data_IF_750329263744
#
_entry.id   IF_750329263744
#
_cell.length_a   1.000
_cell.length_b   1.000
_cell.length_c   1.000
_cell.angle_alpha   90.00
_cell.angle_beta   90.00
_cell.angle_gamma   90.00
#
_symmetry.space_group_name_H-M   'P 1'
#
loop_
_entity.id
_entity.type
_entity.pdbx_description
1 polymer ?
#
# COMPACT_ATOMS: atom_id res chain seq x y z
N UNK A 1 -6.20 -11.73 41.46
CA UNK A 1 -4.58 -11.04 40.87
C UNK A 1 -4.89 -11.82 39.69
N UNK A 2 -4.80 -11.07 38.22
CA UNK A 2 -4.81 -11.50 37.50
C UNK A 2 -3.22 -11.65 37.09
N UNK A 3 -2.77 -12.70 36.83
CA UNK A 3 -1.29 -13.33 36.78
C UNK A 3 -0.66 -12.19 35.54
N UNK A 4 0.21 -11.53 35.85
CA UNK A 4 0.83 -10.88 34.98
C UNK A 4 1.83 -11.28 33.67
N UNK A 5 1.25 -11.87 32.22
CA UNK A 5 2.23 -12.25 31.32
C UNK A 5 3.57 -12.11 30.76
N UNK A 6 4.13 -12.65 30.90
CA UNK A 6 5.72 -12.46 30.69
C UNK A 6 5.53 -11.80 29.04
N UNK A 7 6.70 -11.61 28.60
CA UNK A 7 7.29 -10.97 27.42
C UNK A 7 7.08 -12.22 26.48
N UNK A 8 7.48 -13.16 26.30
CA UNK A 8 7.36 -14.23 25.72
C UNK A 8 5.87 -15.11 25.59
N UNK A 9 5.22 -14.99 26.98
CA UNK A 9 4.14 -15.45 26.64
C UNK A 9 3.33 -14.46 25.61
N UNK A 10 3.29 -13.19 25.59
CA UNK A 10 2.71 -12.31 24.55
C UNK A 10 3.06 -12.32 23.64
N UNK A 11 4.47 -12.37 23.74
CA UNK A 11 4.81 -12.92 21.70
C UNK A 11 4.51 -14.17 20.87
N UNK A 12 4.11 -15.40 21.49
CA UNK A 12 4.39 -16.55 20.99
C UNK A 12 2.35 -16.29 21.51
N UNK A 13 1.44 -15.34 21.94
CA UNK A 13 0.06 -14.84 21.80
C UNK A 13 -0.38 -14.27 20.20
N UNK A 14 0.81 -13.34 20.20
CA UNK A 14 0.92 -12.48 19.30
C UNK A 14 1.14 -13.54 17.72
N UNK A 15 2.10 -14.03 18.08
CA UNK A 15 2.80 -14.94 16.82
C UNK A 15 1.51 -15.79 16.00
N UNK A 16 0.65 -16.91 17.32
CA UNK A 16 -1.03 -17.33 16.91
C UNK A 16 -1.84 -16.23 16.44
N UNK A 17 -2.04 -15.38 16.85
CA UNK A 17 -3.15 -14.51 16.33
C UNK A 17 -2.97 -14.07 14.76
N UNK A 18 -1.32 -14.03 14.37
CA UNK A 18 -0.63 -13.74 13.38
C UNK A 18 -1.18 -14.58 12.29
N UNK A 19 -0.93 -16.08 12.81
CA UNK A 19 -0.72 -17.44 11.91
C UNK A 19 -2.77 -17.49 11.83
N UNK A 20 -3.56 -17.55 12.63
CA UNK A 20 -4.50 -17.65 12.32
C UNK A 20 -5.49 -16.53 11.64
N UNK A 21 -4.87 -15.21 12.19
CA UNK A 21 -5.35 -14.31 11.00
C UNK A 21 -4.91 -14.41 9.87
N UNK A 22 -3.77 -14.40 9.29
CA UNK A 22 -3.21 -14.76 8.00
C UNK A 22 -4.48 -15.81 7.37
N UNK A 23 -4.77 -16.77 7.97
CA UNK A 23 -5.63 -18.29 7.73
C UNK A 23 -7.22 -17.71 7.16
N UNK A 24 -7.32 -16.98 8.33
CA UNK A 24 -8.85 -16.23 7.99
C UNK A 24 -9.12 -15.48 7.16
N UNK A 25 -8.35 -14.58 7.04
CA UNK A 25 -7.85 -13.80 5.95
C UNK A 25 -8.34 -14.21 4.02
N UNK A 26 -8.01 -15.64 4.22
CA UNK A 26 -8.18 -16.09 2.71
C UNK A 26 -9.66 -16.80 2.57
N UNK A 27 -10.25 -16.46 2.98
CA UNK A 27 -11.95 -16.68 3.28
C UNK A 27 -12.11 -15.77 1.69
N UNK A 28 -13.19 -15.74 1.22
CA UNK A 28 -13.34 -15.18 0.10
C UNK A 28 -13.94 -13.38 0.15
N UNK A 29 -14.71 -14.07 1.61
CA UNK A 29 -15.45 -12.58 2.23
C UNK A 29 -14.62 -11.64 3.01
N UNK A 30 -13.65 -12.26 3.85
CA UNK A 30 -12.77 -11.38 4.50
C UNK A 30 -11.38 -10.91 3.90
N UNK A 31 -11.32 -11.53 2.83
CA UNK A 31 -10.04 -11.21 1.63
C UNK A 31 -10.53 -9.63 1.38
N UNK A 32 -11.58 -9.60 0.74
CA UNK A 32 -11.44 -8.19 0.20
C UNK A 32 -12.02 -7.09 1.35
N UNK A 33 -12.19 -7.48 2.69
CA UNK A 33 -12.48 -6.65 3.73
C UNK A 33 -11.06 -6.39 3.94
N UNK A 34 -10.05 -7.12 4.28
CA UNK A 34 -8.55 -7.07 4.26
C UNK A 34 -7.74 -6.10 3.70
N UNK A 35 -7.88 -6.48 2.00
CA UNK A 35 -7.53 -5.69 1.51
C UNK A 35 -7.68 -4.00 1.69
N UNK A 36 -9.10 -4.28 1.44
CA UNK A 36 -9.48 -2.34 2.15
C UNK A 36 -9.20 -2.16 3.22
N UNK A 37 -8.94 -2.63 4.04
CA UNK A 37 -8.61 -2.27 5.26
C UNK A 37 -7.14 -1.90 5.22
N UNK A 38 -6.10 -3.08 4.66
CA UNK A 38 -4.83 -2.64 4.30
C UNK A 38 -4.80 -1.46 3.22
N UNK A 39 -5.50 -0.89 2.37
CA UNK A 39 -5.27 0.18 1.90
C UNK A 39 -5.19 1.78 2.48
N UNK A 40 -6.34 1.75 3.95
CA UNK A 40 -6.04 2.58 4.55
C UNK A 40 -4.83 3.04 5.51
N UNK A 41 -3.53 1.37 5.75
CA UNK A 41 -3.00 1.39 6.31
C UNK A 41 -1.68 1.27 5.99
N UNK A 42 -1.39 2.15 5.10
CA UNK A 42 0.30 2.24 4.03
C UNK A 42 1.09 1.93 4.50
N UNK A 43 1.09 2.72 5.94
CA UNK A 43 2.72 2.78 6.91
C UNK A 43 3.06 1.65 7.98
N UNK A 44 1.84 0.83 7.73
CA UNK A 44 2.09 -0.23 8.95
C UNK A 44 2.69 -1.62 8.08
N UNK A 45 3.31 -2.03 8.73
CA UNK A 45 3.27 -3.95 8.05
C UNK A 45 2.50 -4.69 7.74
N UNK A 46 2.35 -5.45 7.32
CA UNK A 46 1.57 -6.70 7.03
C UNK A 46 0.79 -7.50 8.56
N UNK A 47 1.56 -7.54 9.31
CA UNK A 47 1.69 -7.91 10.50
C UNK A 47 0.86 -7.29 11.39
N UNK A 48 1.15 -5.69 11.45
CA UNK A 48 0.56 -4.66 11.96
C UNK A 48 -1.02 -4.33 11.52
N UNK A 49 -1.22 -4.62 10.03
CA UNK A 49 -2.46 -4.71 9.46
C UNK A 49 -3.40 -5.99 9.89
N UNK A 50 -2.60 -6.63 10.07
CA UNK A 50 -3.60 -8.13 10.29
C UNK A 50 -3.63 -7.59 12.17
N UNK A 51 -3.08 -7.54 12.60
CA UNK A 51 -3.66 -7.02 14.22
C UNK A 51 -4.40 -5.94 14.53
N UNK A 52 -4.57 -4.97 13.73
CA UNK A 52 -5.65 -4.13 13.93
C UNK A 52 -6.89 -4.78 13.03
N UNK A 53 -7.09 -4.98 11.72
CA UNK A 53 -7.64 -5.69 11.29
C UNK A 53 -8.83 -6.95 12.78
N UNK A 54 -8.04 -7.74 13.16
CA UNK A 54 -8.53 -8.58 14.07
C UNK A 54 -9.22 -8.40 15.49
N UNK A 55 -8.81 -6.94 15.48
CA UNK A 55 -9.09 -6.44 17.15
C UNK A 55 -9.91 -5.41 17.10
N UNK A 56 -10.15 -4.44 15.71
CA UNK A 56 -11.14 -3.92 15.26
C UNK A 56 -11.72 -3.78 13.48
N UNK A 57 -11.98 -4.58 13.12
CA UNK A 57 -12.52 -4.46 11.60
C UNK A 57 -12.57 -3.63 11.15
N UNK A 58 -13.33 -2.28 11.95
CA UNK A 58 -14.02 -1.18 11.06
C UNK A 58 -12.94 0.05 11.02
N UNK A 59 -11.47 -0.08 12.08
CA UNK A 59 -10.63 0.93 11.64
C UNK A 59 -10.68 1.57 10.63
N UNK A 60 -10.41 2.65 10.61
CA UNK A 60 -9.43 3.41 9.21
C UNK A 60 -8.42 3.99 9.33
N UNK A 61 -8.25 4.92 10.56
CA UNK A 61 -6.73 5.73 10.57
C UNK A 61 -6.26 5.26 12.08
N UNK A 62 -5.29 4.61 12.37
CA UNK A 62 -4.54 4.36 13.54
C UNK A 62 -3.55 5.42 13.93
N UNK A 63 -3.35 5.54 14.93
CA UNK A 63 -2.38 6.48 15.52
C UNK A 63 -1.88 6.33 17.08
N UNK A 64 -0.38 6.09 17.22
CA UNK A 64 -0.14 6.37 18.84
C UNK A 64 -0.89 7.96 19.97
N UNK A 65 -1.34 7.64 21.37
CA UNK A 65 -1.72 8.08 21.68
C UNK A 65 -1.73 9.60 21.85
N UNK A 66 -0.28 9.90 21.81
CA UNK A 66 0.66 11.11 21.77
C UNK A 66 0.35 11.81 20.54
N UNK A 67 0.42 11.37 19.16
CA UNK A 67 0.03 11.54 18.01
C UNK A 67 -0.84 11.90 17.27
N UNK A 68 -1.98 11.33 18.32
CA UNK A 68 -3.41 12.11 17.76
C UNK A 68 -3.52 13.63 18.63
N UNK A 69 -2.82 14.12 19.71
CA UNK A 69 -3.12 15.14 20.40
C UNK A 69 -2.15 16.14 19.33
N UNK A 70 -0.83 15.97 19.06
CA UNK A 70 0.39 16.98 18.52
C UNK A 70 -0.01 17.39 17.06
N UNK A 71 -0.28 15.69 16.48
CA UNK A 71 -0.10 16.06 14.85
C UNK A 71 -1.98 16.01 14.81
N UNK A 72 -3.06 15.89 14.76
CA UNK A 72 -4.37 15.61 13.85
C UNK A 72 -4.80 16.64 15.38
N UNK A 73 -4.43 17.43 16.52
CA UNK A 73 -5.18 18.05 17.14
C UNK A 73 -6.38 17.22 18.00
N UNK A 74 -6.25 15.72 18.08
CA UNK A 74 -7.48 15.04 18.81
C UNK A 74 -7.26 14.51 20.15
N UNK A 75 -7.73 14.10 20.74
CA UNK A 75 -8.13 13.81 21.95
C UNK A 75 -8.61 12.32 21.99
N UNK A 76 -7.81 10.68 22.69
CA UNK A 76 -8.03 9.67 22.49
C UNK A 76 -9.27 9.59 23.90
N UNK A 77 -10.76 8.94 23.38
CA UNK A 77 -11.95 9.61 24.54
C UNK A 77 -11.34 8.50 25.86
N UNK A 78 -11.88 8.97 27.33
CA UNK A 78 -11.85 8.25 28.12
C UNK A 78 -12.80 6.85 27.87
N UNK A 79 -11.65 5.83 28.46
CA UNK A 79 -12.26 4.38 28.48
C UNK A 79 -11.70 3.55 27.29
N UNK A 80 -11.47 3.98 26.05
CA UNK A 80 -11.22 3.51 25.23
C UNK A 80 -10.07 2.76 25.34
N UNK A 81 -10.24 0.79 24.92
CA UNK A 81 -9.39 0.25 24.48
C UNK A 81 -7.86 0.75 23.60
N UNK A 82 -7.08 0.51 23.67
CA UNK A 82 -6.16 0.32 22.36
C UNK A 82 -5.70 -0.74 21.77
N UNK A 83 -5.33 -0.81 20.59
CA UNK A 83 -5.00 -1.83 19.84
C UNK A 83 -3.88 -1.78 19.42
N UNK A 84 -3.41 -3.08 19.92
CA UNK A 84 -1.98 -3.95 20.15
C UNK A 84 -1.58 -3.86 18.50
N UNK A 85 -0.23 -3.18 18.92
CA UNK A 85 0.81 -3.78 17.63
C UNK A 85 1.87 -3.80 17.92
N UNK A 86 2.70 -4.38 16.73
CA UNK A 86 4.22 -4.39 17.01
C UNK A 86 5.03 -3.10 16.39
N UNK A 87 5.97 -2.78 17.44
CA UNK A 87 6.97 -1.69 17.37
C UNK A 87 8.41 -1.93 17.34
N UNK A 88 9.11 -1.73 16.46
CA UNK A 88 10.25 -1.97 16.24
C UNK A 88 10.84 -1.40 17.10
N UNK A 89 12.14 -2.51 17.83
CA UNK A 89 13.35 -1.87 18.72
C UNK A 89 14.65 -1.78 17.82
N UNK A 90 15.58 -1.15 17.78
CA UNK A 90 16.52 -0.94 17.48
C UNK A 90 17.48 -0.94 18.64
N UNK A 91 18.56 -1.79 18.79
CA UNK A 91 19.56 -1.52 19.69
C UNK A 91 20.78 -2.19 19.32
N UNK A 92 22.17 -2.23 20.36
CA UNK A 92 23.39 -2.80 19.78
C UNK A 92 23.77 -3.32 20.88
N UNK A 93 24.45 -4.22 20.47
CA UNK A 93 25.22 -5.56 21.22
C UNK A 93 26.46 -6.09 21.18
N UNK A 94 27.25 -5.34 21.88
CA UNK A 94 28.69 -6.38 21.69
C UNK A 94 29.12 -7.53 22.08
N UNK A 95 29.24 -8.07 20.26
CA UNK A 95 29.52 -9.35 20.57
C UNK A 95 31.50 -9.54 20.36
N UNK A 96 31.52 -11.08 20.63
CA UNK A 96 32.90 -11.31 20.70
C UNK A 96 33.00 -12.15 19.31
N UNK A 97 33.71 -11.75 18.31
CA UNK A 97 33.96 -12.12 16.52
C UNK A 97 35.66 -13.23 16.75
N UNK A 98 35.55 -14.11 16.24
CA UNK A 98 36.85 -14.67 16.01
C UNK A 98 37.80 -13.75 15.17
N UNK A 99 39.02 -13.83 15.15
CA UNK A 99 39.16 -12.85 13.67
C UNK A 99 39.91 -13.49 13.04
N UNK A 100 39.75 -13.46 12.13
CA UNK A 100 40.55 -14.28 10.38
C UNK A 100 41.39 -12.67 9.75
N UNK A 101 42.30 -13.65 9.16
CA UNK A 101 42.87 -13.15 8.16
C UNK A 101 42.88 -12.89 6.58
N UNK A 102 43.24 -12.42 5.76
CA UNK A 102 42.81 -12.13 4.31
C UNK A 102 42.75 -13.42 3.50
N UNK A 103 43.16 -14.49 3.99
CA UNK A 103 42.98 -15.77 3.54
C UNK A 103 42.14 -17.18 4.71
N UNK A 104 40.63 -16.05 5.07
CA UNK A 104 40.33 -16.84 5.89
C UNK A 104 40.82 -18.29 7.33
N UNK A 105 41.77 -17.64 7.29
CA UNK A 105 42.84 -18.25 8.49
C UNK A 105 42.64 -17.75 9.65
N UNK A 106 42.65 -18.64 10.46
CA UNK A 106 42.06 -17.82 12.19
C UNK A 106 43.15 -17.34 13.06
N UNK A 107 43.33 -16.42 13.05
CA UNK A 107 44.66 -15.13 13.94
C UNK A 107 44.57 -15.93 14.98
N UNK A 108 46.18 -16.38 15.66
CA UNK A 108 46.00 -17.04 16.99
C UNK A 108 46.98 -15.97 17.61
N UNK A 109 47.03 -15.52 18.52
CA UNK A 109 47.64 -14.42 19.76
C UNK A 109 49.19 -15.37 19.99
N UNK A 110 49.87 -14.64 20.92
CA UNK A 110 51.53 -14.64 20.90
C UNK A 110 51.51 -16.01 22.22
N UNK A 111 50.09 -16.76 22.63
CA UNK A 111 50.42 -17.98 23.39
C UNK A 111 49.35 -19.42 22.23
N UNK A 112 48.91 -19.26 21.04
CA UNK A 112 48.69 -19.94 20.42
C UNK A 112 47.12 -19.86 20.64
N UNK A 113 46.39 -19.26 21.18
CA UNK A 113 45.03 -18.67 21.15
C UNK A 113 44.54 -18.39 20.19
N UNK A 114 43.21 -18.10 19.22
CA UNK A 114 42.38 -17.47 18.80
C UNK A 114 42.30 -16.35 19.35
N UNK A 115 42.46 -15.13 18.48
CA UNK A 115 42.24 -14.06 18.58
C UNK A 115 40.86 -14.09 18.18
N UNK A 116 40.41 -12.61 19.53
CA UNK A 116 38.81 -12.67 19.26
C UNK A 116 39.19 -11.00 19.38
N UNK A 117 38.03 -10.04 18.99
CA UNK A 117 37.62 -8.91 18.84
C UNK A 117 36.06 -8.25 19.29
N UNK A 118 35.84 -7.14 19.74
CA UNK A 118 34.61 -6.93 20.25
C UNK A 118 34.05 -6.06 19.43
N UNK A 119 32.90 -6.76 18.47
CA UNK A 119 32.16 -5.86 17.47
C UNK A 119 31.08 -5.73 18.00
N UNK A 120 30.44 -4.07 17.68
CA UNK A 120 29.35 -3.93 17.69
C UNK A 120 28.59 -3.97 16.73
N UNK A 121 27.15 -5.40 17.14
CA UNK A 121 26.48 -5.46 16.28
C UNK A 121 25.13 -4.60 16.45
N UNK A 122 24.41 -4.29 15.45
CA UNK A 122 22.80 -3.73 15.62
C UNK A 122 22.34 -5.02 15.42
N UNK A 123 21.23 -4.78 16.22
CA UNK A 123 19.97 -5.97 16.33
C UNK A 123 18.55 -4.94 16.20
N UNK A 124 17.74 -5.94 15.50
CA UNK A 124 15.88 -5.56 15.44
C UNK A 124 15.23 -6.36 16.11
N UNK A 125 14.23 -5.60 17.53
CA UNK A 125 13.29 -6.64 18.08
C UNK A 125 12.12 -5.92 17.79
N UNK A 126 11.03 -6.72 18.08
CA UNK A 126 9.80 -5.97 18.42
C UNK A 126 9.63 -5.69 19.55
N UNK A 127 8.70 -4.69 20.04
CA UNK A 127 7.51 -4.92 21.24
C UNK A 127 5.82 -4.83 20.79
N UNK A 128 5.05 -4.99 21.80
CA UNK A 128 3.84 -4.56 21.72
C UNK A 128 3.93 -2.90 22.21
N UNK A 129 3.11 -2.19 21.42
CA UNK A 129 2.86 -1.06 21.69
C UNK A 129 1.31 -1.24 21.30
N UNK A 130 0.40 0.30 22.12
CA UNK A 130 -0.94 0.52 21.87
C UNK A 130 -1.18 1.70 20.76
N UNK A 131 -2.26 1.56 20.11
CA UNK A 131 -2.46 2.74 18.74
C UNK A 131 -4.00 2.89 18.61
N UNK A 132 -4.83 3.89 18.60
CA UNK A 132 -5.80 4.33 18.78
C UNK A 132 -6.65 4.96 17.06
N UNK A 133 -7.66 4.37 17.11
CA UNK A 133 -8.36 4.33 15.76
C UNK A 133 -9.08 5.75 15.67
N UNK A 134 -9.14 6.26 15.07
CA UNK A 134 -9.85 7.96 14.57
C UNK A 134 -11.22 7.97 15.10
N UNK A 135 -11.75 6.72 15.18
CA UNK A 135 -12.91 6.34 15.86
C UNK A 135 -13.30 6.48 17.30
N UNK A 136 -12.05 6.10 17.89
CA UNK A 136 -11.86 5.80 19.52
C UNK A 136 -11.74 7.76 20.05
N UNK A 137 -11.55 8.85 18.93
CA UNK A 137 -10.92 9.81 19.15
C UNK A 137 -12.00 10.94 19.04
N UNK A 138 -11.70 11.57 19.34
CA UNK A 138 -12.63 13.35 19.49
C UNK A 138 -11.72 14.50 19.25
N UNK A 139 -11.77 15.58 18.60
CA UNK A 139 -11.18 16.36 18.16
C UNK A 139 -11.47 17.05 16.57
N UNK A 140 -10.90 17.93 16.21
CA UNK A 140 -10.53 18.60 14.68
C UNK A 140 -11.11 17.02 13.65
N UNK A 141 -11.59 17.67 12.37
CA UNK A 141 -11.53 17.30 11.38
C UNK A 141 -10.19 16.58 10.55
N UNK A 142 -10.64 15.09 10.07
CA UNK A 142 -9.33 15.19 9.37
C UNK A 142 -9.40 15.26 8.08
N UNK A 143 -8.38 15.52 7.36
CA UNK A 143 -8.61 15.63 5.59
C UNK A 143 -8.27 14.38 5.53
N UNK A 144 -9.57 13.99 4.52
CA UNK A 144 -9.31 12.51 3.88
C UNK A 144 -8.75 12.72 2.42
N UNK A 145 -7.46 11.96 2.22
CA UNK A 145 -6.96 11.27 0.99
C UNK A 145 -8.02 11.70 -0.64
N UNK A 146 -9.00 10.82 -0.48
CA UNK A 146 -9.92 10.88 -1.29
C UNK A 146 -10.73 12.43 -1.49
N UNK A 147 -10.86 13.30 -0.69
CA UNK A 147 -11.20 14.54 -0.69
C UNK A 147 -10.57 15.54 -1.27
N UNK A 148 -8.81 15.02 -1.03
CA UNK A 148 -7.95 15.98 -1.87
C UNK A 148 -8.04 15.87 -3.18
N UNK A 149 -7.74 14.24 -3.64
CA UNK A 149 -7.68 13.72 -5.07
C UNK A 149 -9.00 14.36 -5.77
N UNK A 150 -10.31 14.27 -5.34
CA UNK A 150 -11.22 14.18 -5.98
C UNK A 150 -11.55 16.11 -6.03
N UNK A 151 -10.69 16.72 -5.71
CA UNK A 151 -10.26 18.21 -5.81
C UNK A 151 -9.91 19.12 -6.95
N UNK A 152 -9.21 17.64 -7.02
CA UNK A 152 -7.80 17.84 -8.39
C UNK A 152 -7.33 17.61 -9.43
N UNK A 153 -8.49 16.21 -9.60
CA UNK A 153 -8.57 15.35 -11.05
C UNK A 153 -10.22 15.10 -10.66
N UNK A 154 -10.45 15.90 -11.58
CA UNK A 154 -11.87 16.03 -12.27
C UNK A 154 -12.32 14.93 -13.33
N UNK A 155 -11.14 14.98 -13.92
CA UNK A 155 -11.90 14.25 -14.59
C UNK A 155 -11.10 12.75 -15.60
N UNK A 156 -11.62 12.07 -15.92
CA UNK A 156 -11.17 10.81 -16.72
C UNK A 156 -10.42 10.80 -17.36
N UNK A 157 -9.89 11.90 -18.27
CA UNK A 157 -8.79 12.21 -19.18
C UNK A 157 -7.35 12.44 -18.25
N UNK A 158 -7.53 13.73 -17.07
CA UNK A 158 -6.75 13.58 -16.41
C UNK A 158 -5.84 12.34 -15.90
N UNK A 159 -7.28 11.49 -14.61
CA UNK A 159 -6.36 10.33 -14.62
C UNK A 159 -6.12 9.41 -15.29
N UNK A 160 -6.19 9.26 -16.38
CA UNK A 160 -5.81 8.63 -17.66
C UNK A 160 -4.72 9.10 -17.68
N UNK A 161 -4.44 10.35 -18.01
CA UNK A 161 -2.80 10.97 -18.30
C UNK A 161 -2.18 10.07 -16.88
N UNK A 162 -2.50 10.55 -15.78
CA UNK A 162 -1.50 9.90 -14.56
C UNK A 162 -1.09 8.70 -14.74
N UNK A 163 -2.12 7.22 -14.73
CA UNK A 163 -1.71 6.36 -14.87
C UNK A 163 -0.86 5.52 -15.93
N UNK A 164 -1.16 6.43 -17.43
CA UNK A 164 0.34 6.62 -18.72
C UNK A 164 1.16 7.01 -17.96
N UNK A 165 1.47 7.96 -17.06
CA UNK A 165 2.66 8.27 -16.81
C UNK A 165 3.40 7.67 -15.66
N UNK A 166 2.78 7.00 -14.92
CA UNK A 166 3.53 5.59 -14.03
C UNK A 166 3.85 5.04 -14.26
N UNK A 167 3.11 4.37 -15.67
CA UNK A 167 3.12 3.01 -15.52
C UNK A 167 4.55 2.94 -16.24
N UNK A 168 5.26 1.59 -15.81
CA UNK A 168 6.80 0.62 -16.23
C UNK A 168 7.29 0.71 -17.32
N UNK A 169 5.96 0.55 -18.51
CA UNK A 169 6.00 0.38 -19.37
C UNK A 169 5.17 1.06 -20.66
N UNK A 170 5.51 1.05 -21.74
CA UNK A 170 4.25 2.10 -22.81
C UNK A 170 3.33 1.67 -22.50
N UNK A 171 1.77 2.17 -22.62
CA UNK A 171 0.59 1.99 -22.75
C UNK A 171 0.06 2.14 -23.69
N UNK A 172 -0.76 1.07 -24.85
CA UNK A 172 -1.65 1.77 -25.84
C UNK A 172 -2.56 1.58 -25.96
N UNK A 173 -3.62 2.13 -26.56
CA UNK A 173 -5.16 1.98 -26.79
C UNK A 173 -5.21 1.47 -28.16
N UNK A 174 -6.33 0.06 -28.35
CA UNK A 174 -6.16 -0.69 -29.21
C UNK A 174 -7.45 -1.65 -29.41
N UNK A 175 -8.40 -1.88 -30.35
CA UNK A 175 -9.25 -2.57 -30.45
C UNK A 175 -9.18 -3.59 -30.42
N UNK A 176 -9.42 -4.65 -29.12
CA UNK A 176 -9.00 -6.08 -28.96
C UNK A 176 -10.33 -7.07 -29.15
N UNK A 177 -9.74 -8.07 -29.90
CA UNK A 177 -10.51 -8.98 -30.80
C UNK A 177 -10.78 -9.94 -29.22
N UNK A 178 -11.81 -10.78 -29.01
CA UNK A 178 -11.65 -11.79 -27.84
C UNK A 178 -12.09 -11.69 -26.79
N UNK A 179 -12.56 -10.69 -26.28
CA UNK A 179 -13.19 -10.44 -25.16
C UNK A 179 -12.26 -9.74 -23.89
N UNK A 180 -10.60 -9.37 -24.08
CA UNK A 180 -9.79 -9.51 -23.24
C UNK A 180 -10.09 -7.86 -23.20
N UNK A 181 -10.10 -7.15 -21.86
CA UNK A 181 -10.35 -5.83 -21.60
C UNK A 181 -9.01 -5.11 -21.76
N UNK A 182 -7.76 -5.61 -21.56
CA UNK A 182 -6.64 -5.32 -21.77
C UNK A 182 -5.55 -6.41 -21.52
N UNK A 183 -4.07 -5.99 -21.93
CA UNK A 183 -3.37 -7.34 -21.57
C UNK A 183 -2.12 -6.32 -21.23
N UNK A 184 -1.06 -7.28 -20.33
CA UNK A 184 0.53 -6.17 -20.39
C UNK A 184 1.21 -7.73 -20.97
N UNK A 185 2.58 -7.55 -21.74
CA UNK A 185 2.97 -8.15 -22.50
C UNK A 185 4.10 -8.27 -21.93
N UNK A 186 5.19 -9.12 -21.50
CA UNK A 186 5.86 -8.76 -21.05
C UNK A 186 7.45 -9.06 -22.33
N UNK A 187 7.01 -9.92 -22.81
CA UNK A 187 8.13 -9.88 -24.27
C UNK A 187 7.84 -8.53 -25.22
N UNK A 188 6.81 -8.03 -25.47
CA UNK A 188 6.92 -6.47 -26.05
C UNK A 188 7.04 -5.61 -25.42
N UNK A 189 7.24 -5.44 -23.95
CA UNK A 189 7.15 -4.48 -23.24
C UNK A 189 5.95 -3.40 -23.53
N UNK A 190 4.89 -3.90 -23.38
CA UNK A 190 4.20 -3.17 -23.73
C UNK A 190 2.68 -2.92 -22.66
N UNK A 191 1.47 -2.54 -21.85
CA UNK A 191 0.53 -2.88 -22.03
C UNK A 191 -0.27 -2.14 -23.34
N UNK A 192 -1.79 -2.85 -23.43
CA UNK A 192 -3.04 -3.18 -24.47
C UNK A 192 -4.08 -2.08 -23.67
N UNK A 193 -4.75 -1.41 -24.18
CA UNK A 193 -5.81 -1.78 -23.50
C UNK A 193 -7.28 -1.41 -24.59
N UNK A 194 -8.34 -2.34 -24.37
CA UNK A 194 -9.50 -1.94 -25.53
C UNK A 194 -9.97 -0.46 -25.36
N UNK A 195 -9.87 -0.18 -26.30
CA UNK A 195 -10.20 1.75 -26.11
C UNK A 195 -11.69 1.57 -26.46
N UNK A 196 -12.53 0.60 -26.66
CA UNK A 196 -13.83 0.69 -26.64
C UNK A 196 -14.14 0.80 -25.12
N UNK A 197 -13.70 0.53 -24.30
CA UNK A 197 -14.42 0.42 -22.81
C UNK A 197 -14.83 1.41 -22.03
N UNK A 198 -15.60 1.50 -21.25
CA UNK A 198 -16.58 1.94 -20.47
C UNK A 198 -15.24 3.09 -19.68
N UNK A 199 -15.15 4.20 -19.14
CA UNK A 199 -14.20 5.25 -18.68
C UNK A 199 -13.72 4.75 -17.06
N UNK A 200 -14.81 4.20 -16.55
CA UNK A 200 -14.25 3.65 -15.41
C UNK A 200 -13.63 2.24 -15.16
N UNK A 201 -14.54 1.69 -16.51
CA UNK A 201 -13.72 -0.24 -16.72
C UNK A 201 -12.09 0.40 -17.61
N UNK A 202 -12.09 1.17 -18.38
CA UNK A 202 -10.71 1.55 -18.65
C UNK A 202 -9.63 1.48 -17.79
N UNK A 203 -10.01 2.67 -16.57
CA UNK A 203 -8.84 3.27 -15.21
C UNK A 203 -8.37 1.64 -14.84
N UNK A 204 -9.79 0.80 -13.90
CA UNK A 204 -9.66 -0.40 -14.17
C UNK A 204 -8.79 -1.43 -14.08
N UNK A 205 -8.78 -1.52 -15.71
CA UNK A 205 -8.50 -2.72 -16.15
C UNK A 205 -6.62 -1.95 -16.72
N UNK A 206 -6.54 -0.44 -16.78
CA UNK A 206 -4.98 0.11 -17.11
C UNK A 206 -4.28 -0.03 -15.15
N UNK A 207 -4.54 -0.21 -14.38
CA UNK A 207 -4.23 -0.13 -12.77
C UNK A 207 -4.33 -1.78 -12.92
N UNK A 208 -4.64 -2.69 -13.03
CA UNK A 208 -4.97 -4.36 -13.53
C UNK A 208 -3.40 -4.23 -13.89
N UNK A 209 -3.56 -3.79 -15.54
CA UNK A 209 -2.08 -4.28 -16.44
C UNK A 209 -0.82 -3.70 -15.70
N UNK A 210 -1.03 -2.25 -15.21
CA UNK A 210 0.08 -1.76 -14.11
C UNK A 210 0.42 -2.27 -13.43
N UNK A 211 -0.32 -3.04 -12.83
CA UNK A 211 0.00 -4.21 -11.55
C UNK A 211 1.00 -4.89 -11.75
N UNK A 212 0.46 -6.43 -12.95
CA UNK A 212 1.11 -6.92 -14.10
C UNK A 212 2.55 -6.71 -14.03
N UNK A 213 2.55 -5.38 -14.80
CA UNK A 213 3.81 -5.19 -15.39
C UNK A 213 4.86 -4.36 -14.25
N UNK A 214 4.31 -3.96 -12.90
CA UNK A 214 4.97 -3.37 -11.60
C UNK A 214 5.44 -4.69 -11.20
N UNK A 215 4.95 -5.44 -10.35
CA UNK A 215 4.81 -7.01 -10.28
C UNK A 215 6.06 -7.73 -10.81
N UNK A 216 5.97 -7.51 -12.54
CA UNK A 216 7.18 -8.40 -13.45
C UNK A 216 6.47 -9.19 -13.49
N UNK A 217 5.38 -9.57 -13.87
CA UNK A 217 4.81 -10.89 -14.42
C UNK A 217 4.78 -11.67 -15.60
N UNK A 218 5.72 -12.62 -15.64
CA UNK A 218 6.31 -12.76 -16.71
C UNK A 218 7.49 -12.65 -17.50
N UNK A 219 8.24 -12.12 -16.66
CA UNK A 219 9.54 -12.15 -16.79
C UNK A 219 10.29 -13.29 -16.45
N UNK A 220 11.65 -13.63 -16.73
CA UNK A 220 12.40 -14.42 -16.69
C UNK A 220 12.78 -14.73 -15.18
N UNK A 221 12.79 -13.87 -14.23
CA UNK A 221 12.70 -14.32 -13.27
C UNK A 221 11.04 -14.05 -12.11
N UNK A 222 10.45 -14.14 -12.83
CA UNK A 222 8.54 -14.63 -12.07
C UNK A 222 8.80 -16.07 -11.84
N UNK A 223 8.42 -16.14 -10.63
CA UNK A 223 8.28 -17.93 -10.06
C UNK A 223 6.89 -17.93 -9.56
N UNK A 224 6.25 -16.88 -10.02
CA UNK A 224 4.87 -16.99 -9.71
C UNK A 224 3.92 -18.22 -10.09
N UNK A 225 2.87 -19.03 -9.89
CA UNK A 225 2.16 -19.25 -10.98
C UNK A 225 1.21 -18.53 -11.42
N UNK A 226 -0.19 -18.79 -12.64
CA UNK A 226 -1.02 -18.35 -13.06
C UNK A 226 -2.07 -17.87 -12.44
N UNK A 227 -2.02 -18.25 -11.15
CA UNK A 227 -3.27 -18.03 -10.49
C UNK A 227 -2.92 -17.16 -9.38
N UNK A 228 -1.62 -17.18 -8.72
CA UNK A 228 -0.78 -16.06 -7.96
C UNK A 228 -0.99 -14.71 -8.89
N UNK A 229 -0.40 -15.40 -10.00
CA UNK A 229 -0.37 -13.75 -10.64
C UNK A 229 -1.68 -12.64 -10.89
N UNK A 230 -2.90 -13.69 -11.22
CA UNK A 230 -3.65 -12.86 -11.42
C UNK A 230 -4.22 -12.22 -9.99
N UNK A 231 -4.20 -13.16 -8.57
CA UNK A 231 -4.69 -12.50 -7.31
C UNK A 231 -3.36 -11.56 -7.08
N UNK A 232 -2.63 -11.39 -7.34
CA UNK A 232 -1.60 -10.30 -7.30
C UNK A 232 -2.08 -9.07 -7.25
N UNK A 233 -2.31 -8.91 -8.75
CA UNK A 233 -2.56 -8.25 -9.80
C UNK A 233 -4.18 -7.04 -9.32
N UNK A 234 -5.09 -8.45 -9.31
CA UNK A 234 -6.20 -8.05 -8.51
C UNK A 234 -6.32 -7.34 -7.66
N UNK A 235 -5.50 -7.46 -6.25
CA UNK A 235 -5.27 -7.31 -5.35
C UNK A 235 -4.75 -5.56 -5.02
N UNK A 236 -4.12 -5.69 -5.96
CA UNK A 236 -3.07 -3.98 -5.97
C UNK A 236 -4.43 -3.13 -7.50
N UNK A 237 -4.62 -3.81 -7.63
CA UNK A 237 -5.44 -2.84 -8.26
C UNK A 237 -6.49 -2.97 -7.66
N UNK A 238 -7.69 -3.48 -6.97
CA UNK A 238 -8.74 -3.21 -5.24
C UNK A 238 -8.48 -2.06 -4.62
N UNK A 239 -6.81 -2.02 -4.32
CA UNK A 239 -6.23 -1.23 -3.22
C UNK A 239 -6.09 0.07 -4.01
N UNK A 240 -5.24 0.26 -5.18
CA UNK A 240 -4.98 1.66 -5.85
C UNK A 240 -6.17 2.15 -6.12
N UNK A 241 -7.50 1.10 -6.58
CA UNK A 241 -8.61 1.96 -7.23
C UNK A 241 -9.34 2.51 -6.21
N UNK A 242 -9.91 1.44 -4.84
CA UNK A 242 -9.81 2.08 -3.49
C UNK A 242 -9.40 3.51 -2.92
N UNK A 243 -8.25 3.52 -3.45
CA UNK A 243 -7.48 4.93 -2.82
C UNK A 243 -7.92 5.87 -3.68
N UNK A 244 -7.59 6.09 -4.71
CA UNK A 244 -8.07 7.12 -5.85
C UNK A 244 -9.56 7.51 -5.83
N UNK A 245 -10.81 6.80 -4.62
CA UNK A 245 -12.26 6.99 -4.86
C UNK A 245 -12.45 6.53 -5.63
N UNK A 246 -12.51 5.44 -6.36
CA UNK A 246 -12.68 4.43 -8.13
C UNK A 246 -13.65 3.77 -7.59
N UNK A 247 -14.98 3.13 -7.61
CA UNK A 247 -15.90 2.49 -7.57
C UNK A 247 -15.60 1.12 -7.68
N UNK A 248 -15.54 0.24 -6.36
CA UNK A 248 -14.60 -0.92 -6.43
C UNK A 248 -16.21 -1.77 -6.17
N UNK A 249 -17.41 -1.77 -6.36
CA UNK A 249 -18.22 -2.79 -5.93
C UNK A 249 -18.36 -3.79 -6.73
N UNK A 250 -17.83 -4.00 -7.80
CA UNK A 250 -17.63 -4.91 -8.68
C UNK A 250 -16.66 -5.90 -8.62
N UNK A 251 -15.78 -5.63 -7.45
CA UNK A 251 -14.63 -6.50 -7.92
C UNK A 251 -14.88 -7.75 -6.81
N UNK A 252 -14.41 -8.84 -7.15
CA UNK A 252 -15.34 -10.26 -6.47
C UNK A 252 -13.89 -11.39 -6.38
N UNK A 253 -13.54 -11.62 -4.93
CA UNK A 253 -12.09 -12.16 -4.77
C UNK A 253 -12.86 -13.86 -4.53
N UNK A 254 -14.10 -14.15 -4.76
CA UNK A 254 -14.08 -15.87 -4.76
C UNK A 254 -13.45 -16.91 -4.62
N UNK A 255 -12.51 -16.59 -5.70
CA UNK A 255 -11.61 -17.86 -5.91
C UNK A 255 -10.22 -17.53 -5.13
N UNK A 256 -10.58 -17.06 -4.25
CA UNK A 256 -9.56 -16.64 -3.10
C UNK A 256 -9.32 -18.24 -1.98
N UNK A 257 -9.68 -18.54 -1.42
CA UNK A 257 -10.26 -19.91 -0.84
C UNK A 257 -9.81 -21.22 -1.35
N UNK A 258 -9.98 -21.25 -3.40
CA UNK A 258 -9.38 -22.28 -3.51
C UNK A 258 -7.57 -21.99 -3.64
N UNK A 259 -8.01 -20.60 -4.10
CA UNK A 259 -5.89 -20.60 -4.06
C UNK A 259 -5.50 -20.55 -3.56
N UNK A 260 -5.62 -20.23 -1.79
CA UNK A 260 -5.28 -20.73 -0.65
C UNK A 260 -5.34 -21.83 0.10
N UNK A 261 -6.13 -22.68 0.13
CA UNK A 261 -6.47 -23.60 0.03
C UNK A 261 -5.16 -24.84 0.76
N UNK A 262 -4.29 -24.83 -0.42
CA UNK A 262 -2.85 -25.73 0.02
C UNK A 262 -1.69 -24.85 -0.27
N UNK A 263 -1.74 -23.91 0.29
CA UNK A 263 -0.54 -22.84 0.23
C UNK A 263 0.08 -22.65 2.13
N UNK A 264 1.32 -22.30 2.34
CA UNK A 264 1.49 -22.52 3.58
C UNK A 264 1.40 -20.71 3.90
N UNK A 265 1.37 -20.70 5.19
CA UNK A 265 1.16 -19.27 5.69
C UNK A 265 2.33 -18.66 5.39
N UNK A 266 3.75 -18.90 5.47
CA UNK A 266 4.55 -18.17 4.58
C UNK A 266 4.73 -17.68 3.26
N UNK A 267 3.64 -18.45 2.48
CA UNK A 267 3.64 -18.18 0.43
C UNK A 267 2.41 -17.22 1.10
N UNK A 268 1.65 -17.15 1.77
CA UNK A 268 0.42 -16.36 1.75
C UNK A 268 0.80 -15.00 2.14
N UNK A 269 1.67 -15.12 3.38
CA UNK A 269 2.27 -13.70 3.64
C UNK A 269 3.16 -13.18 2.92
N UNK A 270 3.71 -14.12 1.86
CA UNK A 270 5.31 -13.34 1.37
C UNK A 270 3.81 -12.60 -0.26
N UNK A 271 2.93 -13.27 -0.39
CA UNK A 271 1.86 -12.57 -1.33
C UNK A 271 1.52 -11.51 -0.96
N UNK A 272 1.35 -11.35 0.45
CA UNK A 272 0.56 -10.12 0.75
C UNK A 272 1.40 -9.00 1.07
N UNK A 273 2.71 -9.43 1.50
CA UNK A 273 3.93 -8.53 1.59
C UNK A 273 4.65 -7.86 -0.36
N UNK A 274 4.39 -8.42 -1.09
CA UNK A 274 4.61 -8.09 -2.70
C UNK A 274 3.00 -7.39 -3.20
N UNK A 275 1.92 -7.54 -2.95
CA UNK A 275 1.07 -7.00 -3.11
C UNK A 275 0.77 -5.71 -1.82
N UNK A 276 1.19 -5.51 -0.88
CA UNK A 276 1.49 -4.02 -0.59
C UNK A 276 2.04 -3.40 -1.01
N UNK A 277 3.13 -3.63 -0.74
CA UNK A 277 4.36 -3.01 -1.61
C UNK A 277 4.25 -2.74 -2.97
N UNK A 278 3.40 -3.44 -3.42
CA UNK A 278 3.41 -3.13 -5.47
C UNK A 278 2.46 -1.72 -4.96
N UNK A 279 1.19 -1.96 -4.45
CA UNK A 279 0.01 -1.08 -4.28
C UNK A 279 0.44 0.54 -3.62
N UNK A 280 1.46 0.21 -2.41
CA UNK A 280 2.05 1.41 -1.98
C UNK A 280 3.10 2.05 -2.93
N UNK A 281 3.56 1.37 -3.99
CA UNK A 281 4.49 1.82 -5.22
C UNK A 281 3.73 2.84 -5.62
N UNK A 282 2.67 2.19 -6.38
CA UNK A 282 1.90 2.54 -7.72
C UNK A 282 1.01 4.06 -7.10
N UNK A 283 0.43 3.44 -6.14
CA UNK A 283 -0.48 4.53 -4.86
C UNK A 283 0.49 6.33 -4.52
N UNK A 284 1.86 6.12 -4.45
CA UNK A 284 2.89 7.13 -3.98
C UNK A 284 3.21 7.83 -5.38
N UNK A 285 3.42 6.79 -6.38
CA UNK A 285 3.50 7.74 -8.24
C UNK A 285 2.22 8.43 -7.99
N UNK A 286 1.16 7.77 -8.13
CA UNK A 286 -0.28 9.04 -8.24
C UNK A 286 -0.27 10.26 -7.30
N UNK A 287 -0.52 10.08 -6.04
CA UNK A 287 -0.07 10.71 -5.34
C UNK A 287 0.91 11.87 -6.04
N UNK A 288 2.22 11.66 -6.02
CA UNK A 288 3.16 12.61 -6.37
C UNK A 288 2.99 13.32 -7.94
N UNK A 289 2.52 12.11 -8.79
CA UNK A 289 1.94 13.27 -9.79
C UNK A 289 1.12 13.95 -10.19
N UNK A 290 -0.15 13.65 -9.00
CA UNK A 290 -1.35 14.82 -9.23
C UNK A 290 -0.78 15.54 -8.34
N UNK A 291 0.35 16.08 -7.58
CA UNK A 291 0.71 17.14 -6.70
C UNK A 291 1.28 17.77 -7.54
N UNK A 292 2.64 17.67 -8.64
CA UNK A 292 2.92 17.57 -9.54
C UNK A 292 1.98 18.89 -10.68
N UNK A 293 0.98 17.99 -11.18
CA UNK A 293 -0.17 18.84 -12.17
C UNK A 293 -0.76 20.07 -11.19
N UNK A 294 -0.81 19.94 -10.04
CA UNK A 294 -1.76 20.61 -9.04
C UNK A 294 -0.56 21.89 -9.31
N UNK A 295 0.62 21.95 -8.77
CA UNK A 295 2.10 23.42 -9.05
C UNK A 295 2.03 23.61 -10.73
N UNK A 296 2.42 22.81 -11.12
CA UNK A 296 1.63 23.44 -12.68
C UNK A 296 0.36 24.11 -13.41
N UNK A 297 -0.65 23.83 -12.41
CA UNK A 297 -2.13 24.37 -12.68
C UNK A 297 -1.77 25.83 -11.75
N UNK A 298 -1.50 25.55 -10.33
CA UNK A 298 -1.02 26.90 -9.96
C UNK A 298 -0.42 27.90 -10.23
N UNK A 299 1.04 27.57 -11.14
CA UNK A 299 1.89 28.04 -11.41
C UNK A 299 1.79 29.05 -13.02
N UNK A 300 0.42 28.83 -13.60
CA UNK A 300 -0.30 28.72 -14.82
C UNK A 300 -0.60 30.90 -14.02
N UNK A 301 -0.12 31.85 -14.91
CA UNK A 301 -0.80 33.08 -14.34
C UNK A 301 -2.34 32.91 -15.37
N UNK A 302 -3.13 33.90 -14.08
CA UNK A 302 -4.47 33.54 -14.58
C UNK A 302 -5.11 34.64 -15.67
N UNK A 303 -4.70 33.87 -17.23
CA UNK A 303 -5.12 34.62 -18.23
C UNK A 303 -6.61 35.51 -17.91
N UNK A 304 -6.34 36.78 -17.60
CA UNK A 304 -7.72 37.58 -16.92
C UNK A 304 -8.24 37.72 -18.67
N UNK A 305 -9.23 37.16 -18.80
CA UNK A 305 -10.71 37.51 -19.64
C UNK A 305 -10.40 38.97 -19.84
N UNK A 306 -10.07 39.71 -20.70
CA UNK A 306 -10.19 40.65 -21.43
C UNK A 306 -11.49 40.89 -21.95
N UNK A 307 -12.20 41.79 -20.79
CA UNK A 307 -13.66 41.98 -21.23
C UNK A 307 -13.39 43.04 -22.88
N UNK A 308 -13.91 42.39 -24.01
CA UNK A 308 -14.52 43.03 -24.85
C UNK A 308 -14.65 44.76 -24.67
N UNK A 309 -14.54 45.97 -24.77
CA UNK A 309 -15.01 46.85 -24.69
C UNK A 309 -16.48 47.38 -25.35
N UNK A 310 -16.99 47.24 -24.26
CA UNK A 310 -18.77 47.34 -24.96
C UNK A 310 -18.83 48.59 -25.41
N UNK A 311 -19.29 48.22 -27.01
CA UNK A 311 -19.67 49.79 -27.92
C UNK A 311 -21.06 49.96 -27.99
N UNK A 312 -21.11 50.99 -27.43
CA UNK A 312 -22.76 51.36 -27.69
C UNK A 312 -23.49 51.67 -29.27
N UNK A 313 -24.40 50.69 -29.26
CA UNK A 313 -24.59 50.92 -30.70
C UNK A 313 -25.59 52.40 -30.93
N UNK A 314 -25.28 52.60 -31.76
CA UNK A 314 -25.62 54.17 -32.28
C UNK A 314 -26.71 54.04 -32.71
N UNK A 315 -28.14 54.38 -31.71
CA UNK A 315 -29.15 54.35 -32.79
C UNK A 315 -29.69 55.58 -33.56
N UNK A 316 -29.93 55.29 -35.04
CA UNK A 316 -30.01 56.43 -36.24
C UNK A 316 -31.51 56.16 -35.65
N UNK A 317 -31.70 57.71 -35.71
CA UNK A 317 -32.78 58.42 -35.53
C UNK A 317 -33.46 58.64 -37.33
N UNK A 318 -34.28 58.39 -37.76
CA UNK A 318 -35.35 58.50 -39.03
C UNK A 318 -36.93 58.77 -38.03
#
# INVERSE_FOLDING_TARGET
>A
MAERQTREEKMSAIQKKLEDGVRAIFTSEKYQEYISAMSKFPRYSINNCILIASQLPEASLVCGFRKWQTEFNRTVNKGEHGIMILAPIKGKTEVVEEVFDENNKAVVDENGNQKTEKVTREYQTFRPVYVFDVSQTSGDPLPTLASELNETVDSFEEMKSVLISISPVPVSFETINGGANGYYSPTAGKIVIDERLPQLQMLKTMVHEIAHATLGHGSKEDKWDRQTKEVQAESVAYWVTQMIGLDTSEYSFGYISGWSKDKEVSELKESLDVIKQTADKISSSIEEKIRELRSEKEALPMVSEEKEPYVPALHKKR
#
